data_IF_265603341017
#
_entry.id   IF_265603341017
#
_cell.length_a   1.000
_cell.length_b   1.000
_cell.length_c   1.000
_cell.angle_alpha   90.00
_cell.angle_beta   90.00
_cell.angle_gamma   90.00
#
_symmetry.space_group_name_H-M   'P 1'
#
loop_
_entity.id
_entity.type
_entity.pdbx_description
1 polymer ?
#
# COMPACT_ATOMS: atom_id res chain seq x y z
N UNK A 1 15.01 -19.11 33.29
CA UNK A 1 15.81 -19.42 32.09
C UNK A 1 15.55 -17.94 30.88
N UNK A 2 16.27 -17.26 31.93
CA UNK A 2 16.00 -15.61 31.17
C UNK A 2 16.48 -15.48 29.87
N UNK A 3 16.02 -14.89 28.83
CA UNK A 3 16.60 -14.72 27.65
C UNK A 3 17.55 -14.00 27.29
N UNK A 4 19.04 -14.30 27.20
CA UNK A 4 19.99 -13.12 27.05
C UNK A 4 19.53 -12.83 25.70
N UNK A 5 18.58 -11.64 25.89
CA UNK A 5 18.87 -10.29 24.19
C UNK A 5 20.28 -10.59 23.54
N UNK A 6 20.06 -10.28 22.34
CA UNK A 6 21.63 -10.20 21.51
C UNK A 6 22.02 -9.19 21.80
N UNK A 7 23.61 -9.30 22.08
CA UNK A 7 24.81 -8.26 22.34
C UNK A 7 24.81 -7.21 21.48
N UNK A 8 23.66 -6.89 20.46
CA UNK A 8 23.22 -5.39 19.74
C UNK A 8 22.30 -4.92 19.72
N UNK A 9 21.71 -5.03 21.01
CA UNK A 9 19.94 -4.17 21.35
C UNK A 9 21.07 -3.05 22.15
N UNK A 10 20.53 -1.76 21.73
CA UNK A 10 20.96 -0.87 22.59
C UNK A 10 20.65 -0.86 23.62
N UNK A 11 21.03 -0.94 24.63
CA UNK A 11 20.85 -0.40 25.98
C UNK A 11 19.87 0.50 26.49
N UNK A 12 18.89 0.02 27.48
CA UNK A 12 17.85 0.91 27.86
C UNK A 12 18.02 2.04 28.43
N UNK A 13 19.37 2.63 29.08
CA UNK A 13 19.52 3.61 29.88
C UNK A 13 20.27 4.28 28.63
N UNK A 14 20.97 4.14 27.53
CA UNK A 14 21.03 4.79 26.29
C UNK A 14 19.98 5.35 25.23
N UNK A 15 19.20 4.36 25.60
CA UNK A 15 17.40 5.01 25.07
C UNK A 15 16.75 5.85 25.87
N UNK A 16 16.93 6.27 27.10
CA UNK A 16 16.18 7.08 28.32
C UNK A 16 17.15 8.38 28.15
N UNK A 17 18.04 8.23 27.96
CA UNK A 17 19.17 9.21 27.44
C UNK A 17 19.37 10.02 26.28
N UNK A 18 18.44 9.47 24.87
CA UNK A 18 17.92 9.67 23.76
C UNK A 18 16.60 10.53 24.04
N UNK A 19 15.98 9.62 24.24
CA UNK A 19 14.48 10.52 24.71
C UNK A 19 14.56 11.64 25.14
N UNK A 20 15.08 11.54 26.60
CA UNK A 20 15.56 13.08 27.64
C UNK A 20 15.89 14.03 27.01
N UNK A 21 17.21 14.02 26.25
CA UNK A 21 17.73 14.90 24.90
C UNK A 21 16.91 15.73 23.46
N UNK A 22 16.37 14.40 23.18
CA UNK A 22 15.16 14.48 22.20
C UNK A 22 14.15 15.29 22.35
N UNK A 23 13.31 15.50 23.77
CA UNK A 23 12.42 16.05 24.17
C UNK A 23 13.23 17.42 24.89
N UNK A 24 13.93 17.57 25.09
CA UNK A 24 14.69 18.64 25.41
C UNK A 24 15.52 19.66 24.55
N UNK A 25 15.94 20.69 24.88
CA UNK A 25 16.53 22.07 24.55
C UNK A 25 16.84 21.06 23.18
N UNK A 26 17.61 20.42 22.35
CA UNK A 26 17.59 19.95 21.26
C UNK A 26 16.74 20.22 20.29
N UNK A 27 15.80 19.49 20.67
CA UNK A 27 13.97 19.84 19.88
C UNK A 27 14.03 21.30 19.42
N UNK A 28 14.70 22.56 20.18
CA UNK A 28 14.53 24.10 19.90
C UNK A 28 15.76 23.90 19.21
N UNK A 29 16.62 23.41 18.94
CA UNK A 29 17.67 23.76 18.13
C UNK A 29 17.62 23.02 16.88
N UNK A 30 17.02 22.34 16.47
CA UNK A 30 16.72 21.46 15.19
C UNK A 30 16.79 22.49 14.09
N UNK A 31 17.24 22.37 12.80
CA UNK A 31 16.52 22.79 11.72
C UNK A 31 15.42 23.16 11.60
N UNK A 32 14.63 24.12 11.44
CA UNK A 32 13.48 24.30 11.04
C UNK A 32 13.00 23.77 9.38
N UNK A 33 13.59 23.98 8.88
CA UNK A 33 14.13 24.02 7.32
C UNK A 33 14.70 22.87 6.95
N UNK A 34 14.11 21.87 5.97
CA UNK A 34 14.62 20.48 5.24
C UNK A 34 16.11 20.57 5.26
N UNK A 35 16.78 19.81 5.23
CA UNK A 35 18.17 20.06 4.83
C UNK A 35 18.25 20.24 3.52
N UNK A 36 19.47 20.10 3.17
CA UNK A 36 20.03 20.82 1.52
C UNK A 36 19.59 19.03 0.71
N UNK A 37 20.04 18.32 1.64
CA UNK A 37 19.83 16.38 0.83
C UNK A 37 18.57 16.23 0.51
N UNK A 38 17.32 16.59 2.20
CA UNK A 38 15.69 16.35 2.07
C UNK A 38 15.21 16.77 0.72
N UNK A 39 15.63 18.50 0.48
CA UNK A 39 15.19 18.69 -0.77
C UNK A 39 15.87 18.42 -1.84
N UNK A 40 17.15 17.61 -1.97
CA UNK A 40 17.23 17.03 -3.38
C UNK A 40 16.56 15.57 -3.37
N UNK A 41 16.57 15.21 -2.48
CA UNK A 41 15.95 13.58 -2.41
C UNK A 41 13.85 14.14 -2.73
N UNK A 42 13.54 15.23 -2.22
CA UNK A 42 12.01 15.67 -2.89
C UNK A 42 12.11 15.86 -4.54
N UNK A 43 13.03 16.79 -4.65
CA UNK A 43 13.17 16.69 -6.16
C UNK A 43 13.11 15.55 -6.95
N UNK A 44 14.55 14.89 -6.89
CA UNK A 44 14.76 13.34 -7.09
C UNK A 44 13.35 12.40 -7.24
N UNK A 45 12.41 12.05 -6.80
CA UNK A 45 10.74 11.46 -6.29
C UNK A 45 10.16 12.02 -7.20
N UNK A 46 10.02 13.72 -6.78
CA UNK A 46 9.33 14.26 -8.06
C UNK A 46 9.60 13.80 -9.38
N UNK A 47 10.47 14.01 -9.67
CA UNK A 47 10.59 13.69 -11.08
C UNK A 47 10.91 12.27 -11.49
N UNK A 48 10.61 11.01 -10.57
CA UNK A 48 10.71 9.32 -10.93
C UNK A 48 9.00 9.20 -10.70
N UNK A 49 8.27 10.34 -9.86
CA UNK A 49 6.76 10.82 -9.91
C UNK A 49 6.31 11.42 -11.21
N UNK A 50 6.53 11.91 -11.85
CA UNK A 50 6.27 12.70 -13.42
C UNK A 50 6.71 11.08 -14.39
N UNK A 51 7.77 10.59 -14.30
CA UNK A 51 8.17 9.53 -15.19
C UNK A 51 7.26 8.57 -15.39
N UNK A 52 6.82 7.91 -13.80
CA UNK A 52 6.27 7.43 -13.95
C UNK A 52 4.73 7.48 -14.41
N UNK A 53 3.58 8.83 -14.30
CA UNK A 53 2.84 9.45 -14.64
C UNK A 53 3.00 9.25 -16.23
N UNK A 54 4.06 9.77 -16.75
CA UNK A 54 4.14 10.03 -18.11
C UNK A 54 4.36 7.99 -18.46
N UNK A 55 4.90 6.77 -17.92
CA UNK A 55 4.49 5.80 -18.44
C UNK A 55 3.34 4.93 -18.70
N UNK A 56 2.70 5.84 -17.48
CA UNK A 56 0.77 5.02 -16.78
C UNK A 56 0.11 6.07 -17.52
N UNK A 57 0.63 7.17 -17.43
CA UNK A 57 -0.17 7.67 -18.41
C UNK A 57 -0.95 7.38 -20.35
N UNK A 58 0.25 7.13 -20.86
CA UNK A 58 -0.04 6.45 -22.04
C UNK A 58 -0.94 5.31 -22.43
N UNK A 59 -1.14 4.36 -20.97
CA UNK A 59 -1.66 3.70 -21.08
C UNK A 59 -3.26 3.73 -21.07
N UNK A 60 -3.92 4.79 -20.78
CA UNK A 60 -5.46 5.67 -20.25
C UNK A 60 -5.89 6.70 -21.54
N UNK A 61 -6.26 5.78 -22.33
CA UNK A 61 -7.34 6.65 -23.33
C UNK A 61 -8.55 6.62 -22.55
N UNK A 62 -9.12 8.00 -22.61
CA UNK A 62 -10.11 8.34 -23.14
C UNK A 62 -11.47 8.30 -20.98
N UNK A 63 -11.45 9.00 -20.51
CA UNK A 63 -12.45 8.85 -19.69
C UNK A 63 -12.10 9.11 -18.35
N UNK A 64 -11.25 8.55 -17.01
CA UNK A 64 -11.36 8.60 -16.14
C UNK A 64 -10.22 9.65 -15.32
N UNK A 65 -10.69 10.44 -14.33
CA UNK A 65 -10.12 11.14 -13.79
C UNK A 65 -8.74 11.08 -13.23
N UNK A 66 -7.75 11.99 -13.53
CA UNK A 66 -6.29 11.61 -13.37
C UNK A 66 -6.47 11.63 -11.71
N UNK A 67 -5.93 10.17 -11.16
CA UNK A 67 -5.18 10.13 -10.14
C UNK A 67 -4.15 10.25 -10.30
N UNK A 68 -3.14 10.78 -9.27
CA UNK A 68 -1.79 10.94 -9.48
C UNK A 68 -1.06 9.91 -9.36
N UNK A 69 -0.66 9.20 -10.20
CA UNK A 69 0.00 8.11 -9.82
C UNK A 69 1.28 8.44 -9.62
N UNK A 70 1.56 7.98 -8.05
CA UNK A 70 2.71 8.47 -7.22
C UNK A 70 3.64 6.92 -7.65
N UNK A 71 4.92 6.69 -7.66
CA UNK A 71 5.57 5.88 -7.70
C UNK A 71 5.46 5.21 -6.75
N UNK A 72 4.94 4.05 -6.58
CA UNK A 72 4.77 3.12 -5.38
C UNK A 72 5.87 2.41 -4.51
N UNK A 73 6.30 3.27 -3.45
CA UNK A 73 7.49 2.26 -2.84
C UNK A 73 7.17 0.73 -2.55
N UNK A 74 8.71 0.02 -2.80
CA UNK A 74 8.44 -1.58 -3.12
C UNK A 74 7.90 -1.70 -2.03
N UNK A 75 7.68 -3.13 -1.94
CA UNK A 75 6.48 -3.73 -0.69
C UNK A 75 7.03 -3.97 0.45
N UNK A 76 7.99 -4.02 0.79
CA UNK A 76 8.65 -4.16 2.46
C UNK A 76 9.03 -2.50 2.56
N UNK A 77 8.89 -1.73 2.03
CA UNK A 77 8.73 0.05 2.14
C UNK A 77 7.25 0.45 2.09
N UNK A 78 6.68 -0.51 1.71
CA UNK A 78 4.85 0.06 1.85
C UNK A 78 4.49 -0.33 3.00
N UNK A 79 3.81 0.49 3.86
CA UNK A 79 2.92 -0.15 4.83
C UNK A 79 1.80 -0.41 4.56
N UNK A 80 1.26 -1.46 4.79
CA UNK A 80 0.03 -2.07 5.23
C UNK A 80 -1.52 -1.34 4.77
N UNK A 81 -1.63 -0.48 3.54
CA UNK A 81 -1.81 0.64 3.65
C UNK A 81 -3.78 -0.16 3.29
N UNK A 82 -4.77 0.28 4.13
CA UNK A 82 -6.21 -0.82 3.74
C UNK A 82 -6.75 0.09 2.36
N UNK A 83 -6.03 0.64 2.02
CA UNK A 83 -6.60 1.16 0.49
C UNK A 83 -6.21 0.12 -0.50
N UNK A 84 -5.05 -0.89 -0.55
CA UNK A 84 -4.58 -1.91 -1.51
C UNK A 84 -5.62 -3.39 -1.51
N UNK A 85 -6.18 -3.37 -0.06
CA UNK A 85 -6.97 -4.44 0.24
C UNK A 85 -7.96 -4.73 0.08
N UNK A 86 -8.47 -3.22 0.05
CA UNK A 86 -10.65 -2.91 -0.32
C UNK A 86 -10.19 -2.94 -1.73
N UNK A 87 -9.28 -2.72 -2.65
CA UNK A 87 -9.36 -2.84 -4.23
C UNK A 87 -9.45 -4.27 -4.56
N UNK A 88 -8.53 -5.26 -4.07
CA UNK A 88 -8.67 -6.73 -4.38
C UNK A 88 -10.00 -7.29 -3.90
N UNK A 89 -10.70 -6.63 -2.74
CA UNK A 89 -11.78 -7.77 -2.18
C UNK A 89 -13.28 -7.29 -3.28
N UNK A 90 -13.17 -5.96 -3.72
CA UNK A 90 -13.93 -5.34 -4.62
C UNK A 90 -14.56 -6.12 -6.20
N UNK A 91 -13.66 -7.51 -6.47
CA UNK A 91 -13.94 -8.31 -7.62
C UNK A 91 -14.88 -9.70 -7.06
N UNK A 92 -13.99 -9.65 -5.92
CA UNK A 92 -14.48 -11.34 -5.78
C UNK A 92 -16.44 -11.26 -5.05
N UNK A 93 -16.99 -9.82 -4.35
CA UNK A 93 -17.99 -9.93 -4.31
C UNK A 93 -18.90 -9.71 -5.57
N UNK A 94 -18.31 -9.40 -6.55
CA UNK A 94 -19.48 -9.86 -7.70
C UNK A 94 -18.84 -11.63 -8.18
N UNK A 95 -17.81 -11.95 -7.95
CA UNK A 95 -17.93 -13.40 -8.41
C UNK A 95 -18.91 -14.41 -7.52
N UNK A 96 -18.57 -13.74 -6.62
CA UNK A 96 -19.79 -14.99 -5.27
C UNK A 96 -21.24 -14.16 -5.85
N UNK A 97 -21.36 -13.13 -6.07
CA UNK A 97 -22.93 -12.75 -6.74
C UNK A 97 -23.06 -13.97 -7.91
N UNK A 98 -22.49 -14.06 -8.92
CA UNK A 98 -22.79 -14.84 -9.98
C UNK A 98 -22.93 -16.34 -9.53
N UNK A 99 -21.99 -16.77 -9.10
CA UNK A 99 -22.40 -18.08 -8.52
C UNK A 99 -23.42 -18.28 -7.55
N UNK A 100 -24.08 -17.60 -6.99
CA UNK A 100 -25.12 -17.77 -6.02
C UNK A 100 -26.48 -18.04 -7.17
N UNK A 101 -26.19 -16.59 -7.85
CA UNK A 101 -26.85 -16.74 -9.16
C UNK A 101 -27.43 -18.30 -10.25
N UNK A 102 -26.55 -18.78 -9.99
CA UNK A 102 -25.80 -20.20 -10.77
C UNK A 102 -26.58 -21.16 -10.07
N UNK A 103 -26.17 -21.40 -8.89
CA UNK A 103 -26.76 -22.24 -8.12
C UNK A 103 -28.57 -21.76 -7.61
N UNK A 104 -29.14 -20.60 -7.88
CA UNK A 104 -30.37 -20.69 -7.77
C UNK A 104 -30.85 -21.10 -9.18
N UNK A 105 -30.49 -20.89 -10.38
CA UNK A 105 -30.93 -21.76 -11.74
C UNK A 105 -30.75 -22.92 -11.72
N UNK A 106 -29.56 -23.50 -11.22
CA UNK A 106 -29.48 -24.90 -10.92
C UNK A 106 -30.61 -25.50 -10.49
N UNK A 107 -31.06 -24.95 -9.02
CA UNK A 107 -32.21 -25.43 -8.52
C UNK A 107 -33.96 -25.04 -9.28
N UNK A 108 -33.68 -24.28 -9.92
CA UNK A 108 -34.95 -23.61 -10.10
C UNK A 108 -35.45 -24.91 -11.58
N UNK A 109 -34.31 -24.90 -12.29
CA UNK A 109 -34.59 -25.31 -13.27
C UNK A 109 -33.99 -26.35 -13.76
N UNK A 110 -33.57 -27.70 -13.16
CA UNK A 110 -32.49 -28.52 -13.11
C UNK A 110 -32.60 -29.36 -15.04
N UNK A 111 -33.65 -29.13 -15.94
CA UNK A 111 -33.46 -30.34 -16.93
C UNK A 111 -33.43 -29.59 -18.08
N UNK A 112 -32.89 -28.24 -17.97
CA UNK A 112 -32.77 -27.16 -18.96
C UNK A 112 -30.53 -26.64 -18.83
N UNK A 113 -29.95 -26.65 -17.36
CA UNK A 113 -29.13 -26.24 -17.01
C UNK A 113 -28.25 -27.71 -17.25
N UNK A 114 -28.39 -28.93 -17.59
CA UNK A 114 -27.57 -29.98 -17.15
C UNK A 114 -27.93 -29.94 -19.11
N UNK A 115 -28.63 -29.59 -19.95
CA UNK A 115 -28.20 -29.83 -21.66
C UNK A 115 -27.29 -29.16 -21.93
N UNK A 116 -26.60 -27.71 -21.73
CA UNK A 116 -26.08 -26.62 -21.69
C UNK A 116 -24.51 -26.86 -21.75
N UNK A 117 -24.11 -27.94 -20.07
CA UNK A 117 -22.85 -28.22 -19.91
C UNK A 117 -22.72 -29.65 -21.02
N UNK A 118 -23.25 -30.02 -21.46
CA UNK A 118 -23.27 -31.59 -22.12
C UNK A 118 -23.44 -31.46 -23.78
N UNK A 119 -23.71 -30.02 -24.09
CA UNK A 119 -23.45 -30.23 -25.86
C UNK A 119 -22.44 -29.76 -26.18
#
# INVERSE_FOLDING_TARGET
MSAELPESSIPDEAWEEFQRESEGPARLAAPKEPSARARMVTERLRREDEEAARRYGKVRGWGRRRSPVRAEPDAWRAWPSRRRQARRRRGWGAFWVLVVVGVVLVLMNPAMSLSWLVG
#
